data_IF_061473652949
#
_entry.id   IF_061473652949
#
_cell.length_a   1.000
_cell.length_b   1.000
_cell.length_c   1.000
_cell.angle_alpha   90.00
_cell.angle_beta   90.00
_cell.angle_gamma   90.00
#
_symmetry.space_group_name_H-M   'P 1'
#
loop_
_entity.id
_entity.type
_entity.pdbx_description
1 polymer ?
#
# COMPACT_ATOMS: atom_id res chain seq x y z
N UNK A 1 11.58 20.01 13.69
CA UNK A 1 11.93 19.04 13.02
C UNK A 1 12.43 17.44 13.81
N UNK A 2 11.64 16.37 13.18
CA UNK A 2 11.44 15.38 13.49
C UNK A 2 11.67 14.40 12.98
N UNK A 3 11.50 12.90 13.16
CA UNK A 3 11.04 11.62 12.26
C UNK A 3 9.84 11.20 12.65
N UNK A 4 9.35 10.73 11.31
CA UNK A 4 8.31 10.35 10.90
C UNK A 4 7.92 9.02 10.55
N UNK A 5 7.34 7.76 11.13
CA UNK A 5 6.96 6.33 10.13
C UNK A 5 5.86 6.37 9.96
N UNK A 6 6.33 6.51 8.54
CA UNK A 6 5.16 6.70 7.31
C UNK A 6 5.38 5.68 5.81
N UNK A 7 4.13 5.16 5.74
CA UNK A 7 4.81 4.50 4.60
C UNK A 7 5.01 5.37 3.03
N UNK A 8 5.89 4.33 2.52
CA UNK A 8 6.96 4.99 1.45
C UNK A 8 6.16 5.94 0.04
N UNK A 9 4.75 5.18 -0.05
CA UNK A 9 4.08 5.60 -1.22
C UNK A 9 3.59 7.44 -1.05
N UNK A 10 3.83 7.39 0.89
CA UNK A 10 3.13 8.81 0.56
C UNK A 10 4.19 9.84 1.00
N UNK A 11 5.29 9.71 1.29
CA UNK A 11 6.60 9.86 1.21
C UNK A 11 7.08 10.35 -0.03
N UNK A 12 7.25 9.63 -0.93
CA UNK A 12 8.27 9.19 -2.22
C UNK A 12 8.11 10.66 -2.85
N UNK A 13 7.14 11.40 -3.27
CA UNK A 13 7.19 12.70 -4.12
C UNK A 13 8.26 13.68 -3.31
N UNK A 14 8.23 13.82 -2.11
CA UNK A 14 8.88 14.66 -1.18
C UNK A 14 10.59 14.08 -0.43
N UNK A 15 10.76 12.61 -0.69
CA UNK A 15 12.20 12.58 -0.48
C UNK A 15 12.52 12.56 -2.29
N UNK A 16 11.68 12.52 -3.14
CA UNK A 16 12.40 12.78 -4.53
C UNK A 16 12.74 14.03 -4.90
N UNK A 17 11.79 15.43 -3.93
CA UNK A 17 12.22 16.70 -3.99
C UNK A 17 12.78 17.14 -3.01
N UNK A 18 13.78 16.08 -2.37
CA UNK A 18 14.70 16.74 -1.31
C UNK A 18 14.02 17.24 -0.13
N UNK A 19 12.73 17.36 0.04
CA UNK A 19 12.80 18.04 1.07
C UNK A 19 12.06 16.94 2.45
N UNK A 20 12.53 15.52 2.37
CA UNK A 20 12.75 14.39 3.39
C UNK A 20 13.84 13.90 3.04
N UNK A 21 14.48 13.40 3.96
CA UNK A 21 15.49 11.99 3.53
C UNK A 21 14.96 10.45 4.52
N UNK A 22 15.49 9.68 3.83
CA UNK A 22 15.66 8.14 4.45
C UNK A 22 16.43 7.93 5.18
N UNK A 23 15.98 7.18 6.39
CA UNK A 23 17.18 7.21 7.66
C UNK A 23 16.59 5.91 8.43
N UNK A 24 17.35 4.81 8.76
CA UNK A 24 17.29 3.59 9.31
C UNK A 24 16.47 2.43 8.18
N UNK A 25 17.38 2.55 6.82
CA UNK A 25 16.73 1.62 5.65
C UNK A 25 16.97 0.43 5.95
N UNK A 26 17.63 -0.12 6.83
CA UNK A 26 18.02 -1.56 7.39
C UNK A 26 17.10 -1.96 8.27
N UNK A 27 16.54 -1.10 8.94
CA UNK A 27 15.43 -1.37 10.34
C UNK A 27 14.18 -1.30 9.58
N UNK A 28 13.98 -0.87 7.91
CA UNK A 28 12.29 -0.67 7.80
C UNK A 28 12.12 -2.12 6.98
N UNK A 29 10.76 -2.78 7.35
CA UNK A 29 10.21 -3.88 7.07
C UNK A 29 9.81 -3.23 5.67
N UNK A 30 9.60 -4.23 4.33
CA UNK A 30 9.22 -4.41 3.73
C UNK A 30 7.59 -4.94 3.72
N UNK A 31 6.30 -3.91 3.74
CA UNK A 31 4.80 -4.43 3.68
C UNK A 31 4.38 -5.09 2.55
N UNK A 32 3.83 -6.53 3.81
CA UNK A 32 3.35 -7.40 2.56
C UNK A 32 2.29 -6.92 1.40
N UNK A 33 2.18 -5.34 1.31
CA UNK A 33 0.93 -5.36 0.47
C UNK A 33 -0.35 -4.96 1.11
N UNK A 34 -1.23 -4.20 0.43
CA UNK A 34 -2.39 -3.90 0.48
C UNK A 34 -3.46 -5.12 0.49
N UNK A 35 -4.26 -5.68 1.72
CA UNK A 35 -5.27 -6.90 1.29
C UNK A 35 -6.56 -6.28 1.10
N UNK A 36 -7.33 -7.08 0.28
CA UNK A 36 -8.80 -6.83 0.03
C UNK A 36 -9.89 -8.13 1.47
N UNK A 37 -10.22 -7.46 2.32
CA UNK A 37 -10.92 -8.52 3.07
C UNK A 37 -12.38 -8.51 2.60
N UNK A 38 -13.22 -9.92 2.43
CA UNK A 38 -14.70 -9.95 2.64
C UNK A 38 -15.25 -11.23 2.79
N UNK A 39 -15.97 -11.09 3.98
CA UNK A 39 -16.04 -12.82 4.74
C UNK A 39 -16.99 -13.43 3.70
N UNK A 40 -17.72 -13.25 2.42
CA UNK A 40 -18.65 -14.28 1.99
C UNK A 40 -18.20 -14.58 0.48
N UNK A 41 -17.81 -15.95 0.07
CA UNK A 41 -17.81 -16.51 -1.05
C UNK A 41 -19.20 -16.81 -1.74
N UNK A 42 -19.79 -16.74 -1.05
CA UNK A 42 -21.71 -17.41 -1.18
C UNK A 42 -22.12 -16.32 -1.99
N UNK A 43 -22.29 -15.22 -2.15
CA UNK A 43 -22.81 -14.58 -3.05
C UNK A 43 -22.41 -12.90 -3.58
N UNK A 44 -21.10 -13.80 -4.22
CA UNK A 44 -20.49 -12.67 -5.31
C UNK A 44 -21.58 -12.27 -6.29
N UNK A 45 -21.88 -11.22 -5.90
CA UNK A 45 -22.80 -10.14 -7.26
C UNK A 45 -21.28 -9.93 -8.41
N UNK A 46 -21.90 -10.37 -9.56
CA UNK A 46 -21.03 -10.29 -10.57
C UNK A 46 -20.28 -9.06 -10.59
N UNK A 47 -20.85 -7.67 -10.45
CA UNK A 47 -20.18 -6.47 -9.87
C UNK A 47 -19.33 -6.44 -9.19
N UNK A 48 -19.72 -7.29 -7.80
CA UNK A 48 -18.24 -7.17 -6.74
C UNK A 48 -17.29 -8.19 -7.56
N UNK A 49 -17.53 -9.40 -8.06
CA UNK A 49 -16.20 -10.12 -8.64
C UNK A 49 -14.99 -8.78 -10.06
N UNK A 50 -16.22 -8.41 -10.63
CA UNK A 50 -15.54 -7.62 -11.51
C UNK A 50 -14.12 -6.75 -10.37
N UNK A 51 -15.28 -5.90 -9.41
CA UNK A 51 -14.13 -4.89 -8.58
C UNK A 51 -13.38 -5.79 -7.86
N UNK A 52 -13.69 -6.74 -7.43
CA UNK A 52 -12.50 -7.70 -6.72
C UNK A 52 -11.11 -8.19 -7.98
N UNK A 53 -11.20 -8.15 -9.60
CA UNK A 53 -10.46 -8.55 -10.04
C UNK A 53 -10.28 -7.11 -10.69
N UNK A 54 -10.50 -6.02 -10.54
CA UNK A 54 -10.09 -4.52 -10.68
C UNK A 54 -9.11 -3.97 -9.95
N UNK A 55 -9.31 -4.20 -8.79
CA UNK A 55 -8.58 -3.63 -7.33
C UNK A 55 -7.23 -5.24 -7.55
N UNK A 56 -7.36 -6.48 -7.63
CA UNK A 56 -6.22 -7.40 -7.82
C UNK A 56 -5.35 -7.03 -8.65
N UNK A 57 -4.30 -6.35 -7.68
CA UNK A 57 -2.64 -6.31 -7.77
C UNK A 57 -2.54 -7.40 -9.07
N UNK A 58 -1.80 -7.14 -10.36
CA UNK A 58 -1.39 -7.96 -11.25
C UNK A 58 0.10 -7.93 -11.66
N UNK A 59 1.02 -8.82 -11.21
CA UNK A 59 2.20 -8.49 -11.15
C UNK A 59 2.75 -8.78 -12.81
#
# INVERSE_FOLDING_TARGET
>A
YGLAYAPEDLVQAYVEDGQLIRVLEDWSPTFPGYHLYYPSRRQSLPAFALMVNALRYKV
#
